data_IF_138936653893
#
_entry.id   IF_138936653893
#
_cell.length_a   1.000
_cell.length_b   1.000
_cell.length_c   1.000
_cell.angle_alpha   90.00
_cell.angle_beta   90.00
_cell.angle_gamma   90.00
#
_symmetry.space_group_name_H-M   'P 1'
#
loop_
_entity.id
_entity.type
_entity.pdbx_description
1 polymer ?
#
# COMPACT_ATOMS: atom_id res chain seq x y z
N UNK A 1 -36.04 -37.25 5.90
CA UNK A 1 -36.52 -37.38 4.23
C UNK A 1 -35.53 -36.65 3.27
N UNK A 2 -35.52 -37.35 1.96
CA UNK A 2 -34.58 -36.76 1.09
C UNK A 2 -34.52 -35.23 1.08
N UNK A 3 -36.05 -35.15 1.01
CA UNK A 3 -36.55 -33.60 0.69
C UNK A 3 -36.38 -32.37 1.69
N UNK A 4 -36.28 -32.70 2.88
CA UNK A 4 -36.27 -31.87 3.93
C UNK A 4 -34.31 -31.77 3.66
N UNK A 5 -33.57 -32.81 3.82
CA UNK A 5 -32.20 -32.43 3.57
C UNK A 5 -31.43 -31.31 2.26
N UNK A 6 -32.53 -31.72 1.27
CA UNK A 6 -31.93 -30.70 -0.06
C UNK A 6 -32.28 -29.35 0.41
N UNK A 7 -33.41 -28.95 1.15
CA UNK A 7 -33.89 -27.63 1.62
C UNK A 7 -33.09 -27.23 2.43
N UNK A 8 -32.50 -28.53 4.01
CA UNK A 8 -31.44 -27.54 4.78
C UNK A 8 -29.97 -27.14 4.04
N UNK A 9 -29.62 -28.05 2.82
CA UNK A 9 -28.46 -27.99 2.18
C UNK A 9 -28.27 -26.62 1.14
N UNK A 10 -29.49 -26.12 1.15
CA UNK A 10 -29.97 -24.95 0.27
C UNK A 10 -29.67 -23.96 1.03
N UNK A 11 -30.31 -23.97 2.50
CA UNK A 11 -30.27 -22.69 3.44
C UNK A 11 -28.93 -22.68 3.97
N UNK A 12 -28.38 -23.67 4.39
CA UNK A 12 -26.89 -23.88 4.78
C UNK A 12 -25.92 -22.95 3.56
N UNK A 13 -26.29 -23.25 2.09
CA UNK A 13 -25.10 -22.80 1.34
C UNK A 13 -25.29 -21.04 0.96
N UNK A 14 -26.83 -20.62 1.39
CA UNK A 14 -26.95 -19.41 1.13
C UNK A 14 -26.96 -18.56 2.18
N UNK A 15 -26.61 -18.98 3.64
CA UNK A 15 -26.14 -18.34 4.76
C UNK A 15 -24.48 -18.36 4.69
N UNK A 16 -24.22 -19.37 4.03
CA UNK A 16 -22.51 -18.83 3.97
C UNK A 16 -22.17 -17.90 3.03
N UNK A 17 -22.73 -17.82 1.91
CA UNK A 17 -22.22 -16.72 0.69
C UNK A 17 -22.86 -15.52 1.32
N UNK A 18 -23.90 -15.19 2.08
CA UNK A 18 -23.86 -14.10 3.12
C UNK A 18 -22.74 -13.43 3.98
N UNK A 19 -22.57 -14.43 4.57
CA UNK A 19 -21.38 -14.33 5.46
C UNK A 19 -20.09 -14.09 4.65
N UNK A 20 -19.83 -14.35 3.69
CA UNK A 20 -18.68 -14.24 2.90
C UNK A 20 -18.67 -12.59 2.56
N UNK A 21 -20.01 -12.43 1.82
CA UNK A 21 -20.10 -11.44 1.22
C UNK A 21 -20.01 -10.12 2.04
N UNK A 22 -20.38 -10.03 3.51
CA UNK A 22 -20.16 -9.51 4.31
C UNK A 22 -18.80 -9.27 4.70
N UNK A 23 -17.76 -10.32 4.96
CA UNK A 23 -16.43 -9.65 4.80
C UNK A 23 -15.61 -9.39 3.57
N UNK A 24 -16.30 -8.97 2.82
CA UNK A 24 -15.91 -8.13 1.31
C UNK A 24 -15.87 -6.90 1.51
N UNK A 25 -17.13 -7.00 2.16
CA UNK A 25 -17.20 -5.34 2.29
C UNK A 25 -16.94 -4.54 3.56
N UNK A 26 -16.56 -5.45 4.63
CA UNK A 26 -15.89 -4.72 5.71
C UNK A 26 -14.50 -4.48 4.97
N UNK A 27 -13.60 -5.56 4.61
CA UNK A 27 -12.17 -5.15 3.91
C UNK A 27 -12.02 -3.87 3.60
N UNK A 28 -13.54 -3.40 2.57
CA UNK A 28 -13.40 -2.31 2.08
C UNK A 28 -13.69 -1.04 2.56
N UNK A 29 -14.22 -1.35 3.73
CA UNK A 29 -14.32 0.04 4.82
C UNK A 29 -13.32 0.19 5.31
N UNK A 30 -12.03 -0.85 5.61
CA UNK A 30 -10.77 -0.39 6.52
C UNK A 30 -9.81 0.18 5.52
N UNK A 31 -10.29 0.63 4.05
CA UNK A 31 -9.08 0.90 2.76
C UNK A 31 -9.39 2.45 3.32
N UNK A 32 -8.20 2.92 3.89
CA UNK A 32 -7.73 4.15 3.65
C UNK A 32 -8.38 5.49 3.71
N UNK A 33 -7.94 6.73 4.74
CA UNK A 33 -8.36 8.23 4.60
C UNK A 33 -8.44 8.91 3.58
N UNK A 34 -8.64 9.49 3.91
CA UNK A 34 -8.89 10.69 2.56
C UNK A 34 -7.18 11.11 1.91
N UNK A 35 -7.02 11.22 1.07
CA UNK A 35 -6.21 11.95 -0.12
C UNK A 35 -5.89 13.15 -0.26
N UNK A 36 -4.45 13.40 0.72
CA UNK A 36 -3.81 14.83 0.21
C UNK A 36 -2.82 15.58 -0.61
N UNK A 37 -2.52 16.38 -0.79
CA UNK A 37 -1.33 16.28 -1.51
C UNK A 37 -0.53 17.90 -0.91
N UNK A 38 0.81 17.16 -0.64
CA UNK A 38 1.61 18.01 0.06
C UNK A 38 2.99 18.37 -0.64
N UNK A 39 3.35 19.52 -0.32
CA UNK A 39 4.55 19.61 -0.42
C UNK A 39 5.66 19.39 0.35
N UNK A 40 6.77 19.36 -0.26
CA UNK A 40 8.74 19.14 0.41
C UNK A 40 8.02 17.66 1.31
N UNK A 41 7.62 16.45 0.65
CA UNK A 41 7.35 15.18 0.98
C UNK A 41 8.90 14.52 1.10
N UNK A 42 9.69 14.27 1.91
CA UNK A 42 10.77 13.25 1.94
C UNK A 42 10.11 11.99 1.74
N UNK A 43 10.78 11.04 0.01
CA UNK A 43 10.49 9.94 -0.69
C UNK A 43 11.47 9.41 -1.15
N UNK A 44 11.88 8.04 -0.90
CA UNK A 44 13.13 7.03 -1.37
C UNK A 44 12.53 6.94 -2.09
N UNK A 45 13.46 7.02 -4.03
CA UNK A 45 12.56 6.66 -5.07
C UNK A 45 13.61 5.57 -5.46
N UNK A 46 13.23 4.56 -5.95
CA UNK A 46 13.75 3.41 -6.99
C UNK A 46 13.86 3.80 -8.45
N UNK A 47 14.74 3.91 -9.19
CA UNK A 47 15.00 4.62 -10.47
C UNK A 47 15.54 2.66 -11.39
N UNK A 48 14.95 2.45 -12.48
CA UNK A 48 15.61 1.40 -13.01
C UNK A 48 16.03 1.60 -14.56
N UNK A 49 17.48 1.76 -15.00
CA UNK A 49 17.35 2.12 -15.87
C UNK A 49 16.81 3.63 -16.66
N UNK A 50 17.31 4.36 -15.76
CA UNK A 50 16.72 5.94 -15.85
C UNK A 50 15.00 6.33 -15.86
N UNK A 51 14.59 5.23 -15.58
CA UNK A 51 12.94 5.24 -15.43
C UNK A 51 12.94 4.79 -14.09
N UNK A 52 11.57 5.94 -12.85
CA UNK A 52 11.12 5.97 -11.88
C UNK A 52 10.17 4.57 -11.94
N UNK A 53 10.66 3.70 -11.35
CA UNK A 53 9.70 2.56 -10.98
C UNK A 53 8.94 2.29 -9.58
N UNK A 54 9.62 3.01 -8.48
CA UNK A 54 8.77 2.82 -7.19
C UNK A 54 9.23 3.91 -6.32
N UNK A 55 8.56 4.47 -4.96
CA UNK A 55 8.82 5.33 -4.39
C UNK A 55 8.04 4.66 -3.21
N UNK A 56 8.65 5.43 -1.72
CA UNK A 56 8.14 4.88 -0.24
C UNK A 56 8.62 6.39 0.35
N UNK A 57 7.31 6.43 0.99
CA UNK A 57 7.08 7.56 1.66
C UNK A 57 8.20 7.37 3.24
N UNK A 58 9.13 8.68 3.38
CA UNK A 58 9.90 8.94 4.54
C UNK A 58 9.75 10.00 5.61
N UNK A 59 9.84 9.55 7.00
CA UNK A 59 9.24 11.11 7.56
C UNK A 59 10.56 11.70 7.52
N UNK A 60 11.72 11.90 7.36
CA UNK A 60 12.76 12.71 7.39
C UNK A 60 13.96 12.47 6.47
N UNK A 61 14.34 13.56 6.13
CA UNK A 61 15.71 13.00 5.12
C UNK A 61 16.70 12.01 5.74
N UNK A 62 17.21 12.28 7.43
CA UNK A 62 17.87 10.65 7.97
C UNK A 62 17.28 9.67 7.98
N UNK A 63 16.29 9.87 7.66
CA UNK A 63 15.82 8.31 7.63
C UNK A 63 15.28 7.41 6.41
N UNK A 64 15.32 8.73 5.52
CA UNK A 64 15.22 8.27 4.07
C UNK A 64 17.00 8.01 3.44
N UNK A 65 17.86 8.11 4.10
CA UNK A 65 19.37 7.93 3.78
C UNK A 65 19.85 6.99 4.67
N UNK A 66 19.50 6.74 5.82
CA UNK A 66 19.74 5.15 6.36
C UNK A 66 18.71 4.23 5.48
N UNK A 67 17.56 4.56 4.89
CA UNK A 67 17.02 3.26 4.09
C UNK A 67 17.58 2.85 3.11
N UNK A 68 18.52 4.27 2.48
CA UNK A 68 18.97 3.72 1.08
C UNK A 68 20.23 3.48 1.01
N UNK A 69 21.03 3.62 2.28
CA UNK A 69 22.31 2.92 2.70
C UNK A 69 21.73 0.77 2.30
N UNK A 70 20.80 0.64 3.62
CA UNK A 70 20.22 -1.11 3.59
C UNK A 70 19.53 -1.18 2.20
N UNK A 71 18.99 -0.56 1.49
CA UNK A 71 18.82 -0.98 -0.02
C UNK A 71 19.56 -0.88 -1.09
N UNK A 72 20.37 -0.28 -1.01
CA UNK A 72 21.93 -0.52 -2.13
C UNK A 72 22.73 -1.56 -1.73
N UNK A 73 23.12 -1.53 -0.27
CA UNK A 73 23.81 -3.22 -0.15
C UNK A 73 22.81 -4.29 -0.25
N UNK A 74 21.62 -4.03 -0.47
CA UNK A 74 21.34 -5.42 -0.57
C UNK A 74 20.59 -5.70 -2.47
N UNK A 75 20.47 -4.51 -2.74
CA UNK A 75 20.34 -4.78 -4.63
C UNK A 75 21.71 -3.98 -4.95
N UNK A 76 22.65 -4.87 -5.77
CA UNK A 76 23.58 -4.69 -6.07
C UNK A 76 23.43 -4.45 -7.24
N UNK A 77 23.83 -3.27 -8.15
CA UNK A 77 23.77 -2.90 -9.82
C UNK A 77 24.17 -2.23 -10.27
N UNK A 78 24.55 -1.40 -11.22
CA UNK A 78 24.79 -0.77 -11.77
C UNK A 78 23.16 0.17 -12.54
N UNK A 79 22.49 -0.77 -12.74
CA UNK A 79 21.13 -0.12 -13.25
C UNK A 79 19.88 0.35 -12.05
N UNK A 80 20.02 0.17 -10.92
CA UNK A 80 18.78 0.72 -9.76
C UNK A 80 19.76 1.64 -9.15
N UNK A 81 19.29 2.76 -8.80
CA UNK A 81 19.50 3.64 -7.98
C UNK A 81 18.57 3.80 -7.67
N UNK A 82 18.75 4.46 -6.22
CA UNK A 82 18.11 4.64 -4.90
C UNK A 82 18.18 6.43 -4.80
N UNK A 83 17.59 7.40 -4.34
CA UNK A 83 17.55 8.22 -4.18
C UNK A 83 16.75 8.81 -3.37
N UNK A 84 17.04 9.66 -2.15
CA UNK A 84 16.42 10.72 -1.49
C UNK A 84 16.29 11.87 -1.69
N UNK A 85 14.54 12.35 -2.18
CA UNK A 85 13.79 13.70 -3.07
C UNK A 85 13.07 14.22 -2.42
N UNK A 86 13.00 15.55 -2.20
CA UNK A 86 12.47 16.42 -1.70
C UNK A 86 10.99 16.70 -2.49
N UNK A 87 9.66 15.85 -2.78
CA UNK A 87 8.79 16.02 -3.70
C UNK A 87 7.24 16.73 -3.22
N UNK A 88 6.31 16.92 -4.16
CA UNK A 88 5.18 17.01 -4.02
C UNK A 88 4.37 15.83 -4.21
N UNK A 89 3.81 15.32 -3.22
CA UNK A 89 2.97 14.08 -3.41
C UNK A 89 1.79 13.89 -3.13
N UNK A 90 0.95 13.22 -3.41
CA UNK A 90 -0.44 12.93 -3.10
C UNK A 90 -0.13 11.50 -2.16
N UNK A 91 -0.63 11.84 -0.88
CA UNK A 91 -0.53 11.31 0.30
C UNK A 91 -1.91 11.00 1.00
N UNK A 92 -2.16 9.37 1.27
CA UNK A 92 -3.43 8.97 2.27
C UNK A 92 -2.97 8.46 3.66
N UNK A 93 -3.76 9.02 4.42
CA UNK A 93 -3.64 8.78 6.12
C UNK A 93 -3.63 6.89 5.73
N UNK A 94 -3.02 5.81 6.17
CA UNK A 94 -3.10 4.62 6.05
C UNK A 94 -2.48 4.19 7.51
N UNK A 95 -3.44 3.20 8.00
CA UNK A 95 -3.38 3.10 10.19
C UNK A 95 -2.20 1.75 9.62
N UNK A 96 -2.40 1.20 8.91
CA UNK A 96 -1.43 -0.13 8.30
C UNK A 96 -0.31 0.22 7.98
N UNK A 97 0.00 1.75 7.38
CA UNK A 97 1.34 1.88 6.61
C UNK A 97 2.12 2.25 7.88
N UNK A 98 3.33 1.75 8.05
CA UNK A 98 4.70 1.96 8.97
C UNK A 98 4.69 3.75 9.72
N UNK A 99 4.64 4.42 9.28
CA UNK A 99 4.29 5.86 9.32
C UNK A 99 3.16 6.34 9.49
N UNK A 100 2.28 5.87 9.67
CA UNK A 100 0.62 6.05 9.44
C UNK A 100 0.45 6.75 8.09
N UNK A 101 1.19 6.83 7.17
CA UNK A 101 0.78 7.75 5.71
C UNK A 101 1.31 7.10 4.22
N UNK A 102 0.71 6.74 3.82
CA UNK A 102 0.83 6.02 2.36
C UNK A 102 1.33 7.35 1.38
N UNK A 103 2.50 7.08 0.58
CA UNK A 103 2.65 8.07 -0.93
C UNK A 103 2.12 7.06 -2.14
N UNK A 104 1.15 7.70 -2.68
CA UNK A 104 -0.06 7.22 -3.32
C UNK A 104 0.74 7.46 -5.11
N UNK A 105 1.33 8.92 -5.39
CA UNK A 105 2.12 9.20 -5.95
C UNK A 105 2.66 10.61 -5.80
N UNK A 106 3.97 10.62 -6.90
CA UNK A 106 4.94 11.70 -6.84
C UNK A 106 4.49 13.10 -7.70
N UNK A 107 3.42 14.32 -7.69
CA UNK A 107 3.47 14.85 -8.52
C UNK A 107 4.21 15.95 -9.11
N UNK A 108 5.71 16.11 -8.99
CA UNK A 108 6.50 16.65 -9.42
C UNK A 108 7.54 15.98 -10.10
#
# INVERSE_FOLDING_TARGET
SEWENNTMKKLTSILFLLLFTTSVFAAKLYTGGEKYEKDGVIALTLTLNGKLIEWVYKENLSQCLKSKRVASREVGGERVIFACRSVKALLQEDKQAKYGIRLLKILN
#
